data_IF_621854829816
#
_entry.id   IF_621854829816
#
_cell.length_a   1.000
_cell.length_b   1.000
_cell.length_c   1.000
_cell.angle_alpha   90.00
_cell.angle_beta   90.00
_cell.angle_gamma   90.00
#
_symmetry.space_group_name_H-M   'P 1'
#
loop_
_entity.id
_entity.type
_entity.pdbx_description
1 polymer ?
#
# COMPACT_ATOMS: atom_id res chain seq x y z
N UNK A 1 -0.63 -19.02 -13.87
CA UNK A 1 0.84 -19.02 -13.06
C UNK A 1 0.63 -17.99 -12.03
N UNK A 2 0.26 -18.57 -10.21
CA UNK A 2 -0.52 -17.36 -9.59
C UNK A 2 0.77 -16.59 -9.42
N UNK A 3 0.43 -14.89 -9.73
CA UNK A 3 1.94 -14.54 -8.82
C UNK A 3 1.59 -13.77 -7.22
N UNK A 4 2.73 -14.11 -6.43
CA UNK A 4 2.67 -14.59 -4.93
C UNK A 4 3.52 -12.65 -4.48
N UNK A 5 2.86 -12.00 -3.91
CA UNK A 5 2.76 -10.79 -3.03
C UNK A 5 4.07 -10.94 -2.19
N UNK A 6 5.14 -10.41 -2.27
CA UNK A 6 6.89 -10.28 -1.75
C UNK A 6 6.68 -9.97 -0.32
N UNK A 7 6.99 -10.68 0.85
CA UNK A 7 7.14 -10.50 2.35
C UNK A 7 7.91 -9.07 2.47
N UNK A 8 7.27 -8.04 2.56
CA UNK A 8 7.70 -6.94 2.75
C UNK A 8 7.66 -5.96 4.24
N UNK A 9 9.00 -5.73 4.55
CA UNK A 9 8.95 -5.25 6.09
C UNK A 9 8.62 -3.31 5.98
N UNK A 10 7.96 -2.97 6.60
CA UNK A 10 7.99 -1.53 6.81
C UNK A 10 8.00 -0.48 8.04
N UNK A 11 7.35 0.42 8.32
CA UNK A 11 6.92 1.17 9.59
C UNK A 11 5.76 2.00 9.49
N UNK A 12 4.67 1.51 10.17
CA UNK A 12 3.97 2.64 9.88
C UNK A 12 4.26 3.96 11.05
N UNK A 13 3.17 5.05 11.17
CA UNK A 13 3.31 6.32 11.49
C UNK A 13 3.55 6.01 12.76
N UNK A 14 3.35 5.22 13.83
CA UNK A 14 3.67 4.83 15.13
C UNK A 14 5.21 4.30 15.42
N UNK A 15 5.47 3.77 14.40
CA UNK A 15 6.73 3.12 14.29
C UNK A 15 7.05 1.87 15.01
N UNK A 16 6.02 1.51 14.73
CA UNK A 16 5.36 -0.02 14.81
C UNK A 16 6.08 -0.77 13.46
N UNK A 17 6.89 -1.74 13.88
CA UNK A 17 7.38 -2.67 12.96
C UNK A 17 6.17 -3.49 11.99
N UNK A 18 6.06 -3.18 10.86
CA UNK A 18 4.80 -4.04 10.11
C UNK A 18 5.37 -4.83 9.01
N UNK A 19 4.59 -6.63 8.89
CA UNK A 19 5.13 -7.04 7.73
C UNK A 19 3.64 -7.43 6.90
N UNK A 20 4.01 -7.27 6.01
CA UNK A 20 3.06 -7.05 4.76
C UNK A 20 3.53 -8.11 3.62
N UNK A 21 2.15 -9.08 3.32
CA UNK A 21 0.69 -9.06 3.64
C UNK A 21 0.49 -9.94 5.36
N UNK A 22 1.44 -10.68 6.03
CA UNK A 22 1.40 -11.41 7.17
C UNK A 22 0.91 -10.55 8.13
N UNK A 23 1.19 -9.54 8.43
CA UNK A 23 0.37 -8.62 9.74
C UNK A 23 -1.31 -8.66 9.31
N UNK A 24 -1.60 -8.69 8.31
CA UNK A 24 -3.05 -8.39 8.02
C UNK A 24 -3.59 -9.94 7.42
N UNK A 25 -3.92 -10.68 8.63
CA UNK A 25 -4.10 -12.12 8.46
C UNK A 25 -5.77 -12.25 8.51
N UNK A 26 -6.75 -11.74 8.92
CA UNK A 26 -7.78 -11.45 8.83
C UNK A 26 -8.48 -11.59 7.57
N UNK A 27 -8.34 -10.82 6.95
CA UNK A 27 -8.93 -10.58 5.53
C UNK A 27 -8.39 -9.94 4.06
N UNK A 28 -8.32 -10.10 3.22
CA UNK A 28 -7.84 -10.05 1.89
C UNK A 28 -7.37 -8.55 1.92
N UNK A 29 -6.40 -7.66 1.62
CA UNK A 29 -5.86 -6.17 1.62
C UNK A 29 -5.64 -5.99 0.44
N UNK A 30 -6.37 -4.27 0.58
CA UNK A 30 -5.52 -3.70 -0.77
C UNK A 30 -4.64 -2.50 -0.20
N UNK A 31 -3.75 -3.26 -0.94
CA UNK A 31 -2.53 -2.44 -0.85
C UNK A 31 -1.92 -1.35 -2.15
N UNK A 32 -1.59 -0.08 -1.37
CA UNK A 32 -2.14 0.77 -2.02
C UNK A 32 -0.16 1.67 -2.37
N UNK A 33 0.39 1.30 -3.08
CA UNK A 33 2.10 1.45 -3.42
C UNK A 33 2.21 3.10 -3.97
N UNK A 34 3.10 3.96 -3.73
CA UNK A 34 3.25 5.40 -3.76
C UNK A 34 4.67 5.01 -4.06
N UNK A 35 5.61 6.15 -5.04
CA UNK A 35 6.79 5.89 -5.39
C UNK A 35 7.16 7.63 -4.67
N UNK A 36 6.14 9.25 -5.35
CA UNK A 36 6.75 10.10 -5.05
C UNK A 36 5.49 10.75 -4.62
N UNK A 37 6.14 11.95 -4.25
CA UNK A 37 5.47 12.80 -2.89
C UNK A 37 4.18 13.04 -3.50
N UNK A 38 3.98 13.84 -4.80
CA UNK A 38 2.66 13.97 -5.04
C UNK A 38 1.76 12.85 -5.45
N UNK A 39 2.33 11.90 -5.57
CA UNK A 39 1.25 11.01 -5.89
C UNK A 39 0.20 10.87 -4.51
N UNK A 40 0.22 11.30 -3.84
CA UNK A 40 -0.52 11.30 -2.26
C UNK A 40 -1.82 12.00 -2.81
N UNK A 41 -1.97 13.02 -3.73
CA UNK A 41 -3.36 13.02 -4.38
C UNK A 41 -4.17 11.92 -4.58
N UNK A 42 -3.35 10.86 -5.59
CA UNK A 42 -3.98 9.90 -6.24
C UNK A 42 -4.49 8.86 -4.94
N UNK A 43 -3.10 8.51 -4.21
CA UNK A 43 -3.69 7.78 -2.83
C UNK A 43 -5.22 8.00 -2.10
N UNK A 44 -4.97 9.22 -1.52
CA UNK A 44 -6.02 9.78 -1.45
C UNK A 44 -7.69 9.75 -2.24
N UNK A 45 -7.42 10.05 -2.89
CA UNK A 45 -8.63 9.40 -4.20
C UNK A 45 -9.25 8.46 -3.99
N UNK A 46 -8.23 7.24 -3.80
CA UNK A 46 -8.19 6.06 -4.20
C UNK A 46 -8.59 5.73 -2.79
N UNK A 47 -8.43 6.06 -1.70
CA UNK A 47 -8.53 5.68 -0.62
C UNK A 47 -10.38 6.29 -0.22
N UNK A 48 -10.92 7.56 -1.04
CA UNK A 48 -11.94 8.01 -0.59
C UNK A 48 -12.95 6.72 -1.62
N UNK A 49 -12.38 6.85 -2.42
CA UNK A 49 -13.27 5.66 -3.47
C UNK A 49 -13.33 4.14 -3.36
N UNK A 50 -12.39 3.66 -2.47
CA UNK A 50 -12.74 2.62 -1.56
C UNK A 50 -13.74 2.30 -0.52
N UNK A 51 -13.51 3.68 0.31
CA UNK A 51 -14.05 3.91 1.22
C UNK A 51 -15.40 4.36 1.28
N UNK A 52 -15.88 4.87 -0.14
CA UNK A 52 -17.23 5.21 -0.34
C UNK A 52 -18.02 4.14 -1.01
N UNK A 53 -17.14 3.09 -1.09
CA UNK A 53 -17.96 1.58 -1.97
C UNK A 53 -17.74 0.56 -0.16
N UNK A 54 -17.47 1.07 0.45
CA UNK A 54 -17.74 0.45 1.83
C UNK A 54 -16.68 -1.35 1.57
N UNK A 55 -15.52 -0.78 1.03
CA UNK A 55 -14.33 -2.13 1.29
C UNK A 55 -14.16 -2.57 2.38
N UNK A 56 -13.61 -1.65 2.91
CA UNK A 56 -13.29 -1.68 4.33
C UNK A 56 -14.14 -2.57 5.42
N UNK A 57 -15.41 -3.02 4.77
CA UNK A 57 -16.17 -3.91 5.99
C UNK A 57 -15.75 -5.08 5.20
N UNK A 58 -14.74 -5.99 4.36
CA UNK A 58 -14.51 -6.95 4.12
C UNK A 58 -13.21 -7.16 3.57
N UNK A 59 -12.70 -5.75 3.37
CA UNK A 59 -10.63 -5.82 3.12
C UNK A 59 -10.38 -5.05 4.00
N UNK A 60 -8.73 -5.14 4.36
CA UNK A 60 -7.90 -4.09 4.84
C UNK A 60 -7.14 -3.39 3.82
N UNK A 61 -6.83 -1.67 4.38
CA UNK A 61 -6.68 -0.65 3.30
C UNK A 61 -5.27 -0.17 3.90
N UNK A 62 -4.50 -0.24 3.07
CA UNK A 62 -3.10 -0.02 3.36
C UNK A 62 -2.34 1.01 2.19
N UNK A 63 -1.62 1.88 2.76
CA UNK A 63 -0.37 2.96 2.11
C UNK A 63 0.55 2.74 2.36
N UNK A 64 1.55 2.51 1.07
CA UNK A 64 2.70 1.82 1.07
C UNK A 64 3.70 2.88 0.19
N UNK A 65 4.31 3.49 0.97
CA UNK A 65 4.82 4.88 0.48
C UNK A 65 6.63 4.05 0.34
N UNK A 66 6.74 4.09 -0.91
CA UNK A 66 8.29 3.41 -0.98
C UNK A 66 9.43 4.33 -0.90
N UNK A 67 10.21 4.43 -0.26
CA UNK A 67 11.70 4.94 -0.36
C UNK A 67 12.65 4.21 -0.55
N UNK A 68 13.84 4.67 -1.29
CA UNK A 68 14.84 4.35 -1.73
C UNK A 68 15.63 4.06 -0.23
N UNK A 69 16.48 3.19 -0.33
CA UNK A 69 17.78 3.25 0.88
C UNK A 69 17.62 4.54 1.44
N UNK A 70 18.04 4.91 2.51
CA UNK A 70 18.21 6.39 2.97
C UNK A 70 19.32 6.20 3.90
N UNK A 71 20.07 6.89 4.97
CA UNK A 71 21.01 7.17 5.95
C UNK A 71 19.91 7.68 6.78
N UNK A 72 20.42 6.46 8.25
CA UNK A 72 19.20 7.00 9.38
C UNK A 72 18.81 8.25 9.72
N UNK A 73 19.41 8.91 9.55
CA UNK A 73 19.35 11.04 9.97
C UNK A 73 17.85 11.01 8.94
N UNK A 74 18.16 10.57 7.26
CA UNK A 74 17.33 11.07 6.66
C UNK A 74 16.08 10.49 6.85
N UNK A 75 16.33 8.90 6.61
CA UNK A 75 14.55 8.43 7.33
C UNK A 75 13.85 8.80 8.42
N UNK A 76 14.94 9.29 9.59
CA UNK A 76 14.12 10.18 10.75
C UNK A 76 13.45 11.55 10.53
N UNK A 77 14.62 12.14 9.42
CA UNK A 77 13.76 13.34 8.88
C UNK A 77 12.72 13.24 8.09
N UNK A 78 12.11 12.46 7.75
CA UNK A 78 11.23 12.27 6.62
C UNK A 78 10.12 11.56 7.25
N UNK A 79 10.20 10.83 8.35
CA UNK A 79 9.44 10.36 9.00
C UNK A 79 8.62 11.15 10.13
N UNK A 80 9.88 12.04 10.73
CA UNK A 80 8.99 13.80 11.22
C UNK A 80 8.37 14.14 10.49
N UNK A 81 8.51 14.64 9.23
CA UNK A 81 7.71 15.16 8.25
C UNK A 81 6.61 14.79 7.68
N UNK A 82 6.76 13.36 8.07
CA UNK A 82 5.19 12.97 7.37
C UNK A 82 4.56 12.81 8.79
N UNK A 83 4.35 12.13 10.21
CA UNK A 83 4.01 12.91 11.15
C UNK A 83 3.21 13.98 11.53
N UNK A 84 3.99 15.29 10.79
CA UNK A 84 3.76 16.61 11.16
C UNK A 84 2.61 16.52 10.52
N UNK A 85 2.26 16.18 8.80
CA UNK A 85 1.37 16.58 7.93
C UNK A 85 0.33 15.11 7.79
N UNK A 86 0.28 14.05 8.64
CA UNK A 86 -0.65 13.11 9.22
C UNK A 86 -1.22 13.69 10.27
N UNK A 87 -2.24 13.83 10.56
CA UNK A 87 -2.43 14.11 12.19
C UNK A 87 -3.70 13.06 12.46
N UNK A 88 -4.27 12.77 11.50
CA UNK A 88 -5.10 11.42 12.17
C UNK A 88 -4.87 9.99 12.66
N UNK A 89 -5.16 9.39 13.48
CA UNK A 89 -4.36 8.48 14.09
C UNK A 89 -4.98 7.06 13.33
N UNK A 90 -6.13 7.30 12.79
CA UNK A 90 -6.27 5.48 11.81
C UNK A 90 -5.43 5.75 10.27
N UNK A 91 -5.43 7.14 9.93
CA UNK A 91 -4.31 7.29 8.75
C UNK A 91 -3.12 6.72 9.36
N UNK A 92 -2.40 7.02 10.27
CA UNK A 92 -1.30 6.91 10.63
C UNK A 92 -1.18 5.41 10.97
N UNK A 93 -1.93 4.54 11.32
CA UNK A 93 -2.02 3.21 11.08
C UNK A 93 -1.72 2.38 10.36
N UNK A 94 -2.90 2.79 8.74
CA UNK A 94 -2.46 1.83 7.70
C UNK A 94 -1.54 2.66 6.88
N UNK A 95 -0.76 3.66 6.69
CA UNK A 95 0.36 3.72 6.37
C UNK A 95 1.27 3.48 6.78
N UNK A 96 1.98 2.77 5.51
CA UNK A 96 3.38 1.79 6.30
C UNK A 96 4.41 2.45 5.11
N UNK A 97 5.20 3.09 5.72
CA UNK A 97 6.34 3.17 4.86
C UNK A 97 7.75 2.07 4.61
N UNK A 98 8.33 2.11 3.29
CA UNK A 98 9.27 0.72 3.38
C UNK A 98 9.82 1.30 2.38
N UNK A 99 11.63 1.14 3.25
CA UNK A 99 12.41 1.68 2.61
C UNK A 99 13.60 0.33 2.52
N UNK A 100 13.27 0.46 0.95
CA UNK A 100 14.02 -0.66 0.18
C UNK A 100 14.64 -0.30 -0.73
N UNK A 101 15.59 -0.67 -1.87
CA UNK A 101 15.85 -0.79 -2.88
C UNK A 101 14.55 -0.97 -4.00
N UNK A 102 14.57 -0.28 -4.96
CA UNK A 102 13.62 0.34 -5.11
C UNK A 102 13.58 -0.63 -6.59
N UNK A 103 14.01 -0.43 -7.29
CA UNK A 103 14.81 -1.45 -8.40
C UNK A 103 14.50 -2.95 -8.09
N UNK A 104 14.74 -3.48 -7.11
CA UNK A 104 14.34 -4.97 -6.61
C UNK A 104 12.89 -5.26 -6.20
N UNK A 105 12.29 -3.83 -5.40
CA UNK A 105 10.58 -4.04 -4.91
C UNK A 105 10.16 -3.95 -6.37
N UNK A 106 10.05 -3.28 -7.46
CA UNK A 106 9.68 -3.40 -8.64
C UNK A 106 9.56 -4.00 -9.56
N UNK A 107 10.61 -4.93 -9.95
CA UNK A 107 10.90 -6.41 -10.13
C UNK A 107 10.65 -7.33 -9.38
N UNK A 108 10.13 -7.31 -7.94
CA UNK A 108 9.45 -8.61 -7.44
C UNK A 108 8.01 -8.57 -7.72
N UNK A 109 7.03 -7.51 -7.61
CA UNK A 109 6.26 -6.79 -8.59
C UNK A 109 5.57 -7.04 -9.74
N UNK A 110 6.71 -6.86 -10.98
CA UNK A 110 6.71 -6.57 -11.90
C UNK A 110 5.94 -5.27 -12.23
N UNK A 111 6.08 -4.19 -11.62
CA UNK A 111 6.34 -2.64 -11.31
C UNK A 111 6.47 -2.01 -12.63
N UNK A 112 6.52 -1.49 -13.84
CA UNK A 112 7.36 -0.88 -14.91
C UNK A 112 7.87 0.30 -14.57
N UNK A 113 7.54 0.92 -14.11
CA UNK A 113 7.40 2.47 -14.03
C UNK A 113 7.54 2.96 -12.35
N UNK A 114 7.57 4.50 -11.86
CA UNK A 114 7.04 4.96 -10.90
C UNK A 114 6.41 6.19 -11.06
N UNK A 115 5.69 6.17 -12.04
CA UNK A 115 5.24 7.46 -12.70
C UNK A 115 3.66 7.59 -12.26
N UNK A 116 2.95 6.78 -11.74
CA UNK A 116 1.99 6.54 -10.96
C UNK A 116 2.08 5.26 -9.85
N UNK A 117 0.55 5.62 -9.07
CA UNK A 117 0.28 4.84 -7.98
C UNK A 117 0.19 3.39 -8.47
N UNK A 118 0.32 2.32 -7.70
CA UNK A 118 -0.06 0.92 -8.02
C UNK A 118 -0.76 0.36 -6.97
N UNK A 119 -1.92 -0.28 -7.28
CA UNK A 119 -2.76 -1.17 -6.35
C UNK A 119 -2.60 -2.56 -6.54
N UNK A 120 -2.59 -3.27 -5.51
CA UNK A 120 -2.87 -4.81 -5.37
C UNK A 120 -3.98 -5.53 -4.38
N UNK A 121 -4.61 -6.28 -4.63
CA UNK A 121 -5.38 -7.06 -3.99
C UNK A 121 -4.65 -8.20 -3.12
N UNK A 122 -4.47 -8.71 -1.44
CA UNK A 122 -3.73 -9.39 -1.38
C UNK A 122 -4.70 -10.55 -0.56
N UNK A 123 -4.16 -11.82 -1.15
CA UNK A 123 -5.18 -12.93 -0.39
C UNK A 123 -4.33 -12.71 1.01
N UNK A 124 -5.23 -13.13 2.45
CA UNK A 124 -4.70 -12.87 3.74
C UNK A 124 -4.38 -14.56 3.84
N UNK A 125 -4.90 -15.15 3.34
CA UNK A 125 -4.45 -16.62 3.47
C UNK A 125 -3.42 -17.32 2.71
N UNK A 126 -3.35 -17.03 1.14
CA UNK A 126 -2.10 -17.69 0.63
C UNK A 126 -0.73 -16.15 0.27
N UNK A 127 -1.09 -15.22 0.47
CA UNK A 127 -0.87 -14.07 -0.25
C UNK A 127 -0.17 -13.80 -1.64
N UNK A 128 -1.13 -14.74 -2.67
CA UNK A 128 -1.44 -14.58 -3.97
C UNK A 128 -1.97 -13.02 -4.24
N UNK A 129 -1.39 -12.81 -5.35
CA UNK A 129 -1.81 -11.37 -6.08
C UNK A 129 -3.50 -11.60 -6.32
N UNK A 130 -4.70 -11.78 -5.98
CA UNK A 130 -5.91 -11.60 -6.44
C UNK A 130 -6.10 -10.26 -7.54
N UNK A 131 -5.88 -9.52 -7.54
CA UNK A 131 -5.64 -8.76 -8.44
C UNK A 131 -4.96 -7.44 -8.62
N UNK A 132 -4.80 -6.59 -9.51
CA UNK A 132 -3.74 -5.67 -9.50
C UNK A 132 -4.50 -4.21 -10.64
N UNK A 133 -3.71 -2.98 -10.32
CA UNK A 133 -3.85 -2.10 -11.13
C UNK A 133 -2.63 -0.89 -11.48
N UNK A 134 -2.82 0.15 -11.96
CA UNK A 134 -2.25 1.30 -12.05
C UNK A 134 -2.84 2.54 -12.09
N UNK A 135 -2.89 3.50 -11.33
CA UNK A 135 -2.97 4.75 -10.65
C UNK A 135 -4.50 4.62 -9.95
N UNK A 136 -5.20 5.85 -10.11
CA UNK A 136 -6.76 5.57 -9.62
C UNK A 136 -7.56 4.57 -9.44
N UNK A 137 -8.13 3.80 -8.18
CA UNK A 137 -8.92 2.81 -8.20
C UNK A 137 -10.29 2.89 -8.73
N UNK A 138 -10.55 2.34 -9.98
CA UNK A 138 -11.92 2.93 -10.50
C UNK A 138 -13.48 2.07 -9.64
N UNK A 139 -14.52 2.17 -9.74
CA UNK A 139 -15.63 1.83 -9.72
C UNK A 139 -15.76 0.77 -10.12
N UNK A 140 -15.30 -0.21 -11.53
CA UNK A 140 -15.25 -1.04 -11.82
C UNK A 140 -14.81 -1.99 -11.40
N UNK A 141 -12.90 -1.63 -11.38
CA UNK A 141 -12.25 -2.34 -10.35
C UNK A 141 -13.07 -2.90 -9.36
N UNK A 142 -13.43 -2.13 -8.52
CA UNK A 142 -13.23 -2.67 -6.83
C UNK A 142 -14.97 -3.42 -6.78
N UNK A 143 -15.61 -3.33 -7.63
CA UNK A 143 -16.98 -4.55 -8.47
C UNK A 143 -16.29 -5.58 -9.02
N UNK A 144 -14.85 -5.70 -9.87
CA UNK A 144 -14.25 -7.08 -9.69
C UNK A 144 -13.70 -7.63 -8.53
N UNK A 145 -13.09 -6.85 -7.23
CA UNK A 145 -12.84 -7.20 -6.06
C UNK A 145 -13.79 -7.93 -5.29
N UNK A 146 -15.06 -7.42 -5.34
CA UNK A 146 -15.98 -7.40 -4.64
C UNK A 146 -16.99 -8.92 -5.23
N UNK A 147 -16.93 -9.10 -6.46
CA UNK A 147 -18.16 -10.10 -6.53
C UNK A 147 -17.11 -11.10 -7.86
N UNK A 148 -16.07 -11.52 -7.39
CA UNK A 148 -15.43 -12.68 -7.64
C UNK A 148 -16.13 -14.04 -7.45
N UNK A 149 -16.87 -14.21 -8.44
CA UNK A 149 -17.26 -15.78 -8.55
C UNK A 149 -16.24 -16.61 -9.04
#
# INVERSE_FOLDING_TARGET
MTSIFPTIVGKNLNKQKITIPEDFSQRDTVVIIAFQRWHQQLVDTTIETLERSNIQNSHNIIEVPVVSQLSLFRRMRLDAIMRAGIRDYHIRQRTITVYTDKEEFKQKLAIPNEDDIHWFVVSHSSKEILNRGIGVISLEDISQILFQE
#
